data_IF_050588853935
#
_entry.id   IF_050588853935
#
_cell.length_a   1.000
_cell.length_b   1.000
_cell.length_c   1.000
_cell.angle_alpha   90.00
_cell.angle_beta   90.00
_cell.angle_gamma   90.00
#
_symmetry.space_group_name_H-M   'P 1'
#
loop_
_entity.id
_entity.type
_entity.pdbx_description
1 polymer ?
#
# COMPACT_ATOMS: atom_id res chain seq x y z
N UNK A 1 45.36 -20.54 -19.06
CA UNK A 1 46.33 -21.88 -19.74
C UNK A 1 46.49 -23.02 -19.46
N UNK A 2 46.31 -23.38 -18.51
CA UNK A 2 46.54 -24.42 -18.40
C UNK A 2 45.05 -25.71 -18.85
N UNK A 3 44.18 -24.98 -18.61
CA UNK A 3 42.63 -25.47 -19.12
C UNK A 3 43.40 -24.89 -20.94
N UNK A 4 43.58 -24.26 -21.62
CA UNK A 4 44.45 -24.86 -22.97
C UNK A 4 45.07 -25.14 -23.14
N UNK A 5 45.79 -25.75 -22.21
CA UNK A 5 47.17 -26.40 -22.48
C UNK A 5 46.98 -27.98 -22.47
N UNK A 6 45.65 -28.87 -21.43
CA UNK A 6 45.06 -29.71 -21.08
C UNK A 6 44.46 -30.17 -22.55
N UNK A 7 43.03 -29.19 -22.87
CA UNK A 7 42.32 -29.13 -24.19
C UNK A 7 43.33 -29.14 -25.47
N UNK A 8 44.32 -29.02 -25.68
CA UNK A 8 45.44 -29.50 -26.79
C UNK A 8 46.13 -30.41 -26.48
N UNK A 9 46.40 -31.13 -25.08
CA UNK A 9 46.41 -32.42 -24.97
C UNK A 9 46.30 -33.68 -25.70
N UNK A 10 46.86 -34.40 -25.78
CA UNK A 10 46.44 -35.79 -26.13
C UNK A 10 45.81 -36.82 -25.76
N UNK A 11 45.70 -36.48 -24.38
CA UNK A 11 45.22 -37.33 -23.47
C UNK A 11 43.52 -37.36 -23.50
N UNK A 12 43.62 -38.61 -22.50
CA UNK A 12 41.92 -38.89 -23.03
C UNK A 12 40.67 -38.32 -21.97
N UNK A 13 39.75 -38.14 -22.00
CA UNK A 13 38.86 -36.80 -21.72
C UNK A 13 38.80 -37.07 -20.28
N UNK A 14 39.04 -38.37 -19.40
CA UNK A 14 38.89 -38.85 -18.29
C UNK A 14 40.20 -38.59 -17.35
N UNK A 15 41.37 -38.67 -18.26
CA UNK A 15 42.37 -38.09 -17.81
C UNK A 15 42.80 -36.86 -17.70
N UNK A 16 41.99 -35.63 -18.58
CA UNK A 16 41.98 -34.31 -18.78
C UNK A 16 41.31 -33.87 -17.18
N UNK A 17 39.80 -34.18 -17.15
CA UNK A 17 39.38 -33.89 -15.93
C UNK A 17 40.23 -34.66 -14.75
N UNK A 18 41.03 -35.34 -14.29
CA UNK A 18 41.30 -35.89 -13.53
C UNK A 18 42.50 -35.14 -13.01
N UNK A 19 42.77 -34.66 -14.48
CA UNK A 19 44.37 -33.39 -14.03
C UNK A 19 44.12 -31.92 -13.51
N UNK A 20 42.61 -31.69 -14.38
CA UNK A 20 41.90 -30.28 -13.90
C UNK A 20 41.59 -30.24 -11.85
N UNK A 21 41.19 -31.31 -11.51
CA UNK A 21 40.80 -31.77 -10.26
C UNK A 21 41.52 -31.76 -9.45
N UNK A 22 42.80 -32.41 -9.35
CA UNK A 22 44.27 -32.20 -8.78
C UNK A 22 44.43 -30.97 -8.99
N UNK A 23 44.52 -30.23 -10.08
CA UNK A 23 45.29 -28.49 -10.04
C UNK A 23 44.30 -28.10 -9.17
N UNK A 24 42.96 -28.06 -9.26
CA UNK A 24 41.74 -27.30 -8.42
C UNK A 24 41.95 -27.81 -6.91
N UNK A 25 42.44 -28.87 -6.37
CA UNK A 25 42.36 -29.30 -5.21
C UNK A 25 43.61 -28.69 -4.99
N UNK A 26 44.70 -28.47 -5.69
CA UNK A 26 46.36 -27.99 -5.40
C UNK A 26 45.63 -26.23 -4.69
N UNK A 27 45.01 -25.37 -5.47
CA UNK A 27 44.40 -24.22 -5.19
C UNK A 27 43.67 -24.33 -4.31
N UNK A 28 43.05 -24.85 -4.10
CA UNK A 28 42.02 -24.96 -3.20
C UNK A 28 42.77 -25.22 -1.92
N UNK A 29 43.33 -25.92 -1.65
CA UNK A 29 44.59 -26.11 -0.64
C UNK A 29 46.02 -25.35 -0.36
N UNK A 30 46.23 -24.82 -1.26
CA UNK A 30 47.43 -23.42 -1.29
C UNK A 30 47.23 -22.76 -0.14
N UNK A 31 48.38 -22.13 0.33
CA UNK A 31 48.31 -21.20 1.83
C UNK A 31 47.88 -19.51 1.10
N UNK A 32 48.44 -19.71 -0.68
CA UNK A 32 48.03 -18.35 -1.20
C UNK A 32 46.49 -18.01 -1.15
N UNK A 33 45.49 -19.36 -1.23
CA UNK A 33 44.05 -19.69 -1.19
C UNK A 33 43.54 -18.93 0.58
N UNK A 34 44.21 -19.43 1.25
CA UNK A 34 44.46 -19.43 2.52
C UNK A 34 44.34 -18.16 2.91
N UNK A 35 45.48 -17.56 2.45
CA UNK A 35 45.42 -15.81 2.99
C UNK A 35 44.66 -15.09 2.07
N UNK A 36 44.35 -15.92 0.92
CA UNK A 36 43.33 -14.58 -0.04
C UNK A 36 41.68 -14.95 1.01
N UNK A 37 41.00 -16.03 1.25
CA UNK A 37 40.23 -15.80 2.50
C UNK A 37 40.40 -15.15 3.93
N UNK A 38 40.86 -15.22 4.13
CA UNK A 38 41.61 -14.17 5.27
C UNK A 38 41.94 -12.80 4.95
N UNK A 39 42.47 -11.98 3.63
CA UNK A 39 41.96 -11.05 3.41
C UNK A 39 40.68 -10.56 2.76
N UNK A 40 39.92 -11.93 2.48
CA UNK A 40 38.36 -11.58 1.89
C UNK A 40 37.47 -11.08 3.46
N UNK A 41 37.52 -11.95 4.35
CA UNK A 41 36.93 -11.76 5.78
C UNK A 41 37.38 -10.42 5.93
N UNK A 42 38.62 -10.26 6.01
CA UNK A 42 39.03 -8.71 6.51
C UNK A 42 37.95 -7.34 5.74
N UNK A 43 37.90 -7.42 4.56
CA UNK A 43 37.35 -6.79 4.00
C UNK A 43 35.87 -6.64 4.20
N UNK A 44 35.38 -7.98 4.12
CA UNK A 44 33.77 -8.21 4.44
C UNK A 44 33.47 -7.81 5.81
N UNK A 45 33.95 -7.50 6.98
CA UNK A 45 34.22 -6.77 7.70
C UNK A 45 34.11 -5.06 7.63
N UNK A 46 35.00 -4.78 6.99
CA UNK A 46 35.29 -3.06 6.37
C UNK A 46 33.90 -2.75 5.37
N UNK A 47 33.50 -3.76 4.73
CA UNK A 47 32.31 -3.14 3.91
C UNK A 47 31.09 -2.82 4.51
N UNK A 48 30.47 -4.22 5.28
CA UNK A 48 29.68 -4.37 6.25
C UNK A 48 29.20 -2.93 7.11
N UNK A 49 30.85 -2.45 7.98
CA UNK A 49 30.90 -1.11 8.90
C UNK A 49 30.50 0.11 8.08
N UNK A 50 31.20 -0.29 7.01
CA UNK A 50 31.42 0.85 5.53
C UNK A 50 29.56 1.32 5.26
N UNK A 51 29.04 0.12 5.06
CA UNK A 51 27.91 0.29 4.71
C UNK A 51 26.39 0.68 5.82
N UNK A 52 26.58 0.34 7.08
CA UNK A 52 25.97 0.27 8.21
C UNK A 52 25.80 1.73 8.31
N UNK A 53 27.28 2.31 8.74
CA UNK A 53 27.49 4.04 9.00
C UNK A 53 27.28 4.39 7.91
N UNK A 54 27.61 4.49 6.63
CA UNK A 54 26.93 5.50 5.53
C UNK A 54 25.17 5.50 5.48
N UNK A 55 24.49 4.53 5.86
CA UNK A 55 22.82 4.13 5.62
C UNK A 55 22.72 5.09 6.98
N UNK A 56 23.29 4.86 7.77
CA UNK A 56 23.15 5.70 8.92
C UNK A 56 23.17 7.55 9.09
N UNK A 57 24.44 7.36 8.48
CA UNK A 57 24.04 8.60 7.79
C UNK A 57 23.78 9.10 6.68
N UNK A 58 23.05 8.39 6.22
CA UNK A 58 22.27 8.96 4.75
C UNK A 58 20.84 9.39 5.36
N UNK A 59 19.87 8.42 6.17
CA UNK A 59 18.89 8.53 6.93
C UNK A 59 19.01 10.06 8.51
N UNK A 60 20.24 10.11 8.45
CA UNK A 60 20.58 11.13 9.59
C UNK A 60 20.25 12.41 8.92
N UNK A 61 20.91 12.18 7.67
CA UNK A 61 20.90 13.97 6.33
C UNK A 61 19.50 13.81 5.50
N UNK A 62 18.34 12.93 5.96
CA UNK A 62 17.29 12.94 5.35
C UNK A 62 16.82 14.52 4.85
N UNK A 63 16.37 14.58 3.61
CA UNK A 63 16.00 15.52 3.51
C UNK A 63 14.37 15.48 2.51
N UNK A 64 13.59 16.43 2.34
CA UNK A 64 12.52 16.76 1.15
C UNK A 64 12.39 17.74 1.10
N UNK A 65 12.66 17.79 0.05
CA UNK A 65 12.60 19.12 -1.14
C UNK A 65 11.23 19.70 -1.47
N UNK A 66 10.71 21.01 -1.33
CA UNK A 66 10.08 21.32 -1.74
C UNK A 66 9.04 20.84 -2.99
N UNK A 67 7.81 20.32 -2.89
CA UNK A 67 7.04 19.71 -4.23
C UNK A 67 7.69 18.41 -4.04
N UNK A 68 8.43 17.59 -3.43
CA UNK A 68 8.69 15.98 -3.86
C UNK A 68 7.88 15.49 -2.69
N UNK A 69 7.32 13.76 -3.70
CA UNK A 69 6.77 13.04 -1.93
C UNK A 69 7.32 12.29 -1.55
N UNK A 70 8.96 11.96 -2.10
CA UNK A 70 10.04 10.78 -1.47
C UNK A 70 11.23 11.99 -1.15
N UNK A 71 11.81 11.19 -0.08
CA UNK A 71 12.47 12.18 0.59
C UNK A 71 14.58 11.32 0.01
N UNK A 72 15.44 12.28 0.04
CA UNK A 72 16.47 12.11 -0.30
C UNK A 72 17.19 10.56 0.03
N UNK A 73 16.86 10.39 0.98
CA UNK A 73 17.05 9.11 2.23
C UNK A 73 16.82 8.12 1.30
N UNK A 74 16.11 7.92 0.19
CA UNK A 74 15.36 6.79 -0.53
C UNK A 74 16.72 6.70 -1.60
N UNK A 75 17.18 7.57 -2.24
CA UNK A 75 18.15 7.14 -3.51
C UNK A 75 19.33 7.05 -2.64
N UNK A 76 19.35 7.92 -1.76
CA UNK A 76 20.89 8.03 -0.81
C UNK A 76 21.15 6.72 -0.50
N UNK A 77 20.45 5.86 0.76
CA UNK A 77 20.11 4.34 0.70
C UNK A 77 20.39 3.15 0.05
N UNK A 78 20.28 3.41 -1.20
CA UNK A 78 19.69 2.40 -2.61
C UNK A 78 21.05 2.43 -3.14
N UNK A 79 21.44 3.42 -3.14
CA UNK A 79 22.49 4.09 -3.64
C UNK A 79 24.00 3.53 -3.05
N UNK A 80 23.61 3.44 -1.85
CA UNK A 80 25.01 2.94 -0.81
C UNK A 80 25.10 1.47 -0.95
N UNK A 81 24.14 0.77 -0.86
CA UNK A 81 23.87 -0.39 -1.19
C UNK A 81 24.26 -1.14 -2.13
N UNK A 82 23.60 -0.23 -3.68
CA UNK A 82 23.98 -0.70 -4.81
C UNK A 82 25.54 -1.18 -4.80
N UNK A 83 26.09 0.56 -4.56
CA UNK A 83 27.28 0.54 -4.51
C UNK A 83 28.27 -0.55 -3.75
N UNK A 84 28.00 -0.94 -2.67
CA UNK A 84 28.83 -2.05 -2.00
C UNK A 84 28.54 -3.42 -2.49
N UNK A 85 27.12 -3.61 -2.93
CA UNK A 85 27.28 -5.00 -3.76
C UNK A 85 28.43 -4.80 -4.70
N UNK A 86 27.82 -3.92 -5.98
CA UNK A 86 28.93 -4.31 -7.32
C UNK A 86 30.04 -3.87 -6.83
N UNK A 87 30.73 -3.14 -5.78
CA UNK A 87 31.88 -3.44 -5.21
C UNK A 87 32.42 -5.10 -5.07
N UNK A 88 31.84 -5.51 -4.27
CA UNK A 88 31.68 -6.38 -3.75
C UNK A 88 32.31 -7.78 -4.83
N UNK A 89 31.85 -7.13 -6.22
CA UNK A 89 32.12 -8.25 -7.83
C UNK A 89 33.85 -8.06 -7.44
N UNK A 90 34.22 -7.34 -7.19
CA UNK A 90 35.99 -6.91 -7.42
C UNK A 90 36.20 -8.09 -6.62
N UNK A 91 35.85 -8.32 -5.63
CA UNK A 91 36.12 -9.70 -4.78
C UNK A 91 36.54 -11.13 -5.76
N UNK A 92 36.05 -11.11 -6.67
CA UNK A 92 35.58 -12.20 -7.04
C UNK A 92 34.78 -13.91 -6.97
N UNK A 93 34.80 -13.24 -5.79
CA UNK A 93 33.99 -14.67 -4.62
C UNK A 93 32.77 -14.40 -4.41
N UNK A 94 32.35 -15.21 -5.01
CA UNK A 94 30.71 -15.35 -4.93
C UNK A 94 30.14 -15.92 -3.66
N UNK A 95 31.02 -16.18 -2.54
CA UNK A 95 30.90 -16.58 -0.87
C UNK A 95 30.65 -14.70 -0.50
N UNK A 96 31.61 -13.79 -0.77
CA UNK A 96 32.08 -12.45 -0.20
C UNK A 96 30.89 -12.11 -0.88
N UNK A 97 30.79 -12.00 -2.55
CA UNK A 97 29.08 -11.13 -2.90
C UNK A 97 27.78 -11.59 -2.04
N UNK A 98 27.69 -12.70 -2.00
CA UNK A 98 26.53 -13.18 -1.04
C UNK A 98 26.67 -12.78 0.00
N UNK A 99 28.00 -12.53 0.71
CA UNK A 99 28.14 -12.33 2.29
C UNK A 99 27.49 -10.17 2.42
N UNK A 100 27.86 -10.01 1.31
CA UNK A 100 27.86 -8.21 1.06
C UNK A 100 25.81 -8.48 0.85
N UNK A 101 25.47 -9.02 0.07
CA UNK A 101 23.69 -9.35 -0.28
C UNK A 101 22.95 -8.98 0.89
N UNK A 102 23.35 -10.07 2.08
CA UNK A 102 22.95 -10.48 3.12
C UNK A 102 22.96 -9.55 4.06
N UNK A 103 24.40 -8.80 4.56
CA UNK A 103 24.30 -7.57 5.02
C UNK A 103 23.45 -6.58 4.41
N UNK A 104 23.50 -6.02 3.31
CA UNK A 104 22.52 -5.33 2.77
C UNK A 104 21.38 -5.67 3.33
N UNK A 105 20.50 -6.85 3.33
CA UNK A 105 19.48 -7.00 3.08
C UNK A 105 19.33 -7.19 4.97
N UNK A 106 19.97 -7.18 5.91
CA UNK A 106 19.92 -7.21 7.59
C UNK A 106 20.17 -5.54 7.24
N UNK A 107 20.66 -4.54 6.86
CA UNK A 107 20.93 -3.40 6.81
C UNK A 107 19.43 -2.82 6.75
N UNK A 108 19.03 -2.61 5.85
CA UNK A 108 17.31 -2.40 5.11
C UNK A 108 16.60 -2.88 6.34
N UNK A 109 16.40 -4.15 6.58
CA UNK A 109 15.32 -4.77 7.11
C UNK A 109 15.57 -3.65 9.02
N UNK A 110 16.82 -3.39 9.44
CA UNK A 110 16.83 -2.88 10.75
C UNK A 110 17.20 -1.40 10.54
N UNK A 111 18.17 -0.96 9.69
CA UNK A 111 18.23 0.47 10.41
C UNK A 111 17.29 1.61 9.64
N UNK A 112 16.91 1.43 8.25
CA UNK A 112 16.13 2.30 6.83
C UNK A 112 14.30 1.63 7.54
N UNK A 113 14.21 0.26 7.69
CA UNK A 113 12.92 0.09 7.80
C UNK A 113 12.11 0.71 9.83
N UNK A 114 13.62 0.58 10.55
CA UNK A 114 13.21 1.23 11.75
C UNK A 114 12.72 2.92 11.34
N UNK A 115 13.64 3.85 10.44
CA UNK A 115 13.62 5.05 10.41
C UNK A 115 12.22 5.64 9.61
N UNK A 116 11.81 4.19 8.68
CA UNK A 116 10.41 4.73 8.43
C UNK A 116 9.12 4.06 9.08
N UNK A 117 9.53 3.49 10.01
CA UNK A 117 8.40 2.87 10.74
C UNK A 117 8.17 3.69 11.93
N UNK A 118 9.21 4.69 12.53
CA UNK A 118 8.92 5.15 13.75
C UNK A 118 8.18 6.77 13.29
N UNK A 119 8.01 6.97 12.19
CA UNK A 119 6.80 8.34 12.12
C UNK A 119 5.47 7.46 11.69
N UNK A 120 5.35 6.42 11.16
CA UNK A 120 4.16 5.65 10.93
C UNK A 120 3.58 4.87 12.01
N UNK A 121 4.33 4.91 13.45
CA UNK A 121 3.81 4.23 14.66
C UNK A 121 3.69 5.61 15.82
N UNK A 122 4.01 6.66 14.78
CA UNK A 122 3.57 8.30 15.75
C UNK A 122 2.12 8.41 15.45
N UNK A 123 1.67 7.54 13.65
CA UNK A 123 0.65 7.95 13.49
C UNK A 123 0.37 9.25 13.04
N UNK A 124 -1.02 9.29 12.22
CA UNK A 124 -1.25 10.51 11.51
C UNK A 124 -1.81 11.68 12.54
N UNK A 125 -0.70 13.11 12.82
CA UNK A 125 -1.50 13.82 13.39
C UNK A 125 -2.63 14.78 12.78
N UNK A 126 -4.04 14.63 13.86
CA UNK A 126 -4.92 14.81 13.49
C UNK A 126 -5.52 15.71 14.44
N UNK A 127 -5.40 16.83 14.12
CA UNK A 127 -5.32 18.60 15.44
C UNK A 127 -6.77 18.35 15.21
N UNK A 128 -7.36 18.37 16.87
CA UNK A 128 -8.77 18.73 16.45
C UNK A 128 -9.27 20.53 16.13
N UNK A 129 -8.27 21.15 15.25
CA UNK A 129 -8.00 22.49 14.79
C UNK A 129 -8.62 22.04 13.22
N UNK A 130 -8.35 20.95 12.60
CA UNK A 130 -9.36 21.02 11.12
C UNK A 130 -10.92 20.74 10.99
N UNK A 131 -11.40 20.41 12.33
CA UNK A 131 -12.84 20.75 12.52
C UNK A 131 -13.30 21.70 12.96
N UNK A 132 -12.11 22.72 13.17
CA UNK A 132 -12.63 24.26 14.01
C UNK A 132 -12.29 25.38 13.07
N UNK A 133 -12.02 25.37 12.14
CA UNK A 133 -11.24 26.21 11.42
C UNK A 133 -12.66 27.36 11.20
N UNK A 134 -13.93 27.06 11.52
CA UNK A 134 -14.76 28.06 12.10
C UNK A 134 -14.71 28.61 13.23
N UNK A 135 -14.00 28.13 14.35
CA UNK A 135 -13.87 28.27 15.76
C UNK A 135 -12.57 29.13 16.13
N UNK A 136 -11.99 28.86 15.60
CA UNK A 136 -10.55 28.91 15.61
C UNK A 136 -9.89 30.80 15.54
N UNK A 137 -11.04 31.26 14.99
CA UNK A 137 -10.52 32.75 14.73
C UNK A 137 -10.42 33.90 15.52
N UNK A 138 -10.61 33.02 17.18
CA UNK A 138 -10.39 33.87 18.20
C UNK A 138 -9.36 33.29 19.41
N UNK A 139 -9.01 32.37 18.97
CA UNK A 139 -7.96 32.05 19.87
C UNK A 139 -6.76 31.81 19.73
N UNK A 140 -6.34 32.44 18.71
CA UNK A 140 -4.97 32.80 17.65
C UNK A 140 -3.98 34.05 18.47
N UNK A 141 -4.91 35.01 19.42
CA UNK A 141 -4.19 35.62 20.45
C UNK A 141 -3.58 34.93 21.66
N UNK A 142 -3.61 34.07 21.83
CA UNK A 142 -2.58 33.50 22.78
C UNK A 142 -1.31 31.99 22.59
N UNK A 143 -1.19 32.10 21.54
CA UNK A 143 0.40 31.93 20.99
C UNK A 143 0.92 30.42 22.09
N UNK A 144 0.03 29.70 22.12
CA UNK A 144 0.52 28.77 22.94
C UNK A 144 0.95 26.78 22.18
N UNK A 145 0.59 27.12 21.24
CA UNK A 145 0.65 25.61 20.02
C UNK A 145 1.24 26.10 18.83
N UNK A 146 2.46 25.99 18.52
CA UNK A 146 3.15 26.14 16.72
C UNK A 146 2.95 25.17 16.21
N UNK A 147 1.70 25.74 15.43
CA UNK A 147 1.19 24.90 14.46
C UNK A 147 2.20 24.12 12.86
N UNK A 148 3.52 24.92 12.97
CA UNK A 148 4.94 24.51 12.46
C UNK A 148 5.07 22.76 12.61
N UNK A 149 5.21 22.69 14.12
CA UNK A 149 5.22 20.75 14.68
C UNK A 149 4.55 20.07 14.16
N UNK A 150 3.28 19.90 14.06
CA UNK A 150 1.76 19.56 13.82
C UNK A 150 2.33 18.76 12.17
N UNK A 151 2.24 20.31 11.23
CA UNK A 151 2.49 19.86 10.07
C UNK A 151 3.85 19.44 9.28
N UNK A 152 4.77 19.82 10.31
CA UNK A 152 6.15 18.70 10.01
C UNK A 152 5.72 17.41 10.82
N UNK A 153 4.95 16.44 11.55
CA UNK A 153 4.80 15.17 11.57
C UNK A 153 3.92 14.54 10.45
N UNK A 154 3.31 15.84 10.25
CA UNK A 154 2.08 15.11 8.82
C UNK A 154 2.77 14.80 8.00
N UNK A 155 3.88 15.61 7.32
CA UNK A 155 4.61 15.66 6.35
C UNK A 155 5.78 14.13 6.61
N UNK A 156 6.44 14.46 7.68
CA UNK A 156 6.95 12.92 7.91
C UNK A 156 6.47 11.58 7.90
N UNK A 157 5.28 11.63 8.01
CA UNK A 157 4.17 10.79 7.87
C UNK A 157 3.78 9.89 6.70
N UNK A 158 3.85 11.11 5.75
CA UNK A 158 3.54 10.74 4.55
C UNK A 158 4.39 10.53 3.76
N UNK A 159 5.38 11.53 3.79
CA UNK A 159 6.58 10.89 3.43
C UNK A 159 7.59 9.61 3.67
N UNK A 160 7.15 9.46 4.86
CA UNK A 160 8.08 7.56 5.14
C UNK A 160 6.74 6.80 4.53
N UNK A 161 5.63 7.01 4.17
CA UNK A 161 4.81 6.46 3.71
C UNK A 161 4.58 5.93 1.89
N UNK A 162 5.04 7.16 1.56
CA UNK A 162 5.81 6.99 0.18
C UNK A 162 6.76 6.94 -0.27
N UNK A 163 7.78 6.77 0.95
CA UNK A 163 9.76 5.92 0.65
C UNK A 163 9.41 4.27 0.61
N UNK A 164 8.41 4.11 1.67
CA UNK A 164 8.12 2.69 2.16
C UNK A 164 7.60 2.41 0.70
N UNK A 165 6.42 3.00 0.27
CA UNK A 165 6.03 2.41 -0.80
C UNK A 165 7.34 2.14 -2.66
N UNK A 166 7.48 3.22 -2.75
CA UNK A 166 8.50 3.38 -3.76
C UNK A 166 10.12 2.69 -3.08
N UNK A 167 10.52 2.18 -2.10
CA UNK A 167 11.54 1.29 -1.29
C UNK A 167 10.79 -0.02 -2.05
N UNK A 168 9.89 -0.88 -2.23
CA UNK A 168 9.25 -2.01 -2.44
C UNK A 168 9.64 -2.06 -4.02
N UNK A 169 9.98 -1.02 -4.91
CA UNK A 169 9.83 -0.91 -6.38
C UNK A 169 11.53 -0.66 -6.54
N UNK A 170 12.40 -0.03 -5.47
CA UNK A 170 13.56 -0.48 -5.56
C UNK A 170 14.13 -1.36 -5.35
N UNK A 171 13.63 -2.25 -4.28
CA UNK A 171 14.59 -3.58 -3.79
C UNK A 171 14.18 -4.82 -4.78
N UNK A 172 12.86 -4.12 -5.66
CA UNK A 172 12.75 -5.42 -6.80
C UNK A 172 13.55 -4.96 -8.29
N UNK A 173 14.15 -3.63 -8.44
CA UNK A 173 15.04 -3.16 -9.76
C UNK A 173 16.39 -3.07 -9.10
N UNK A 174 16.62 -2.97 -7.86
CA UNK A 174 17.81 -3.83 -6.86
C UNK A 174 18.64 -5.04 -7.29
N UNK A 175 17.32 -6.09 -6.80
CA UNK A 175 17.00 -7.57 -7.01
C UNK A 175 17.62 -7.79 -8.10
N UNK A 176 17.00 -7.34 -9.53
CA UNK A 176 16.94 -8.15 -10.66
C UNK A 176 18.27 -6.87 -11.27
N UNK A 177 18.91 -6.10 -11.12
CA UNK A 177 19.75 -5.74 -11.36
C UNK A 177 21.39 -6.64 -11.30
N UNK A 178 21.08 -6.19 -9.07
CA UNK A 178 22.31 -7.36 -9.00
C UNK A 178 22.43 -9.01 -9.43
N UNK A 179 21.16 -9.77 -9.31
CA UNK A 179 21.16 -10.49 -10.35
C UNK A 179 21.63 -10.69 -11.70
N UNK A 180 21.53 -10.01 -12.14
CA UNK A 180 21.69 -9.42 -13.85
C UNK A 180 23.79 -9.26 -13.65
N UNK A 181 24.40 -8.69 -13.31
CA UNK A 181 25.32 -8.01 -12.92
C UNK A 181 26.42 -9.29 -12.14
N UNK A 182 26.35 -10.21 -11.23
CA UNK A 182 26.57 -11.28 -10.67
C UNK A 182 26.30 -12.31 -11.65
N UNK A 183 25.36 -12.47 -12.38
CA UNK A 183 25.57 -13.42 -13.68
C UNK A 183 26.60 -13.02 -14.96
N UNK A 184 26.63 -11.95 -15.36
CA UNK A 184 27.73 -11.81 -16.04
C UNK A 184 29.44 -11.79 -15.63
N UNK A 185 29.26 -11.41 -13.99
CA UNK A 185 30.82 -11.88 -13.93
C UNK A 185 31.37 -13.25 -13.28
N UNK A 186 29.94 -13.98 -13.86
CA UNK A 186 30.29 -15.55 -13.25
C UNK A 186 29.24 -16.36 -14.32
N UNK A 187 29.96 -16.12 -15.60
CA UNK A 187 28.67 -17.00 -16.25
C UNK A 187 28.86 -18.60 -16.31
N UNK A 188 29.87 -18.91 -15.84
CA UNK A 188 30.28 -20.33 -15.49
C UNK A 188 29.62 -20.92 -13.92
N UNK A 189 28.57 -20.23 -13.58
CA UNK A 189 28.39 -20.97 -12.61
C UNK A 189 27.42 -22.62 -12.29
N UNK A 190 27.96 -22.82 -11.02
CA UNK A 190 27.08 -24.26 -10.88
C UNK A 190 25.81 -23.88 -10.24
N UNK A 191 25.16 -25.25 -10.67
CA UNK A 191 23.71 -24.97 -9.95
C UNK A 191 23.52 -24.77 -8.97
N UNK A 192 24.27 -25.25 -7.82
CA UNK A 192 24.40 -25.17 -6.29
C UNK A 192 24.93 -23.73 -5.96
N UNK A 193 25.83 -23.05 -6.48
CA UNK A 193 26.30 -21.49 -6.83
C UNK A 193 25.04 -20.57 -7.28
N UNK A 194 24.19 -20.77 -8.23
CA UNK A 194 23.15 -20.36 -8.69
C UNK A 194 22.14 -20.29 -7.18
N UNK A 195 21.66 -21.53 -6.86
CA UNK A 195 20.74 -21.69 -6.07
C UNK A 195 21.35 -20.92 -4.43
N UNK A 196 22.82 -20.89 -4.23
CA UNK A 196 23.32 -20.34 -3.23
C UNK A 196 22.85 -18.58 -3.87
N UNK A 197 24.01 -17.75 -4.79
CA UNK A 197 22.85 -16.73 -4.88
C UNK A 197 21.49 -16.10 -4.80
N UNK A 198 20.70 -17.18 -5.20
CA UNK A 198 19.03 -17.34 -5.53
C UNK A 198 18.55 -17.02 -4.48
N UNK A 199 19.31 -18.00 -2.94
CA UNK A 199 18.82 -17.77 -1.63
C UNK A 199 18.98 -16.47 -1.02
N UNK A 200 20.51 -15.84 -1.59
CA UNK A 200 21.06 -14.78 -0.61
C UNK A 200 20.14 -13.38 -1.42
N UNK A 201 19.32 -13.29 -2.43
CA UNK A 201 18.85 -12.42 -3.26
C UNK A 201 17.30 -12.56 -3.01
N UNK A 202 16.94 -13.74 -2.35
CA UNK A 202 15.44 -13.69 -1.02
C UNK A 202 15.41 -12.67 0.16
N UNK A 203 16.74 -13.23 0.14
CA UNK A 203 17.12 -12.08 2.09
C UNK A 203 16.07 -10.58 1.45
N UNK A 204 16.60 -9.87 0.17
CA UNK A 204 16.24 -8.60 -0.30
C UNK A 204 14.72 -9.03 -0.26
N UNK A 205 14.04 -9.77 -1.42
CA UNK A 205 12.48 -10.24 -1.42
C UNK A 205 11.83 -10.02 -0.15
N UNK A 206 12.57 -10.71 1.14
CA UNK A 206 12.06 -10.37 2.17
C UNK A 206 11.52 -9.42 2.65
N UNK A 207 12.63 -8.45 2.43
CA UNK A 207 12.46 -7.38 2.83
C UNK A 207 11.55 -6.09 2.09
N UNK A 208 11.46 -6.48 1.02
CA UNK A 208 10.82 -6.44 0.09
C UNK A 208 8.82 -6.41 0.11
N UNK A 209 8.63 -7.55 1.30
CA UNK A 209 7.51 -8.04 1.71
C UNK A 209 7.33 -7.34 2.98
N UNK A 210 8.14 -7.01 3.74
CA UNK A 210 8.31 -6.60 5.35
C UNK A 210 7.60 -4.72 4.97
N UNK A 211 8.32 -4.14 3.86
CA UNK A 211 7.99 -2.66 3.25
C UNK A 211 6.77 -2.93 2.68
N UNK A 212 5.87 -3.97 1.60
CA UNK A 212 4.59 -3.67 1.72
C UNK A 212 3.65 -3.73 3.08
N UNK A 213 4.21 -4.49 3.90
CA UNK A 213 3.31 -4.83 4.90
C UNK A 213 3.41 -3.89 6.32
N UNK A 214 4.43 -2.98 5.99
CA UNK A 214 4.57 -1.86 6.55
C UNK A 214 3.77 -0.35 6.01
N UNK A 215 3.84 -0.81 4.38
CA UNK A 215 2.52 0.32 3.82
C UNK A 215 1.31 0.24 4.41
N UNK A 216 0.78 -1.26 4.38
CA UNK A 216 -0.61 -1.02 4.57
C UNK A 216 -0.87 -0.94 6.54
N UNK A 217 0.22 -1.13 6.62
CA UNK A 217 0.66 -0.65 8.44
C UNK A 217 0.15 0.99 8.68
N UNK A 218 1.09 1.73 7.99
CA UNK A 218 0.78 2.77 7.06
C UNK A 218 -0.87 3.22 7.28
N UNK A 219 -0.96 3.08 6.40
CA UNK A 219 -2.47 3.37 6.09
C UNK A 219 -3.47 3.03 6.61
N UNK A 220 -3.23 2.00 7.81
CA UNK A 220 -3.85 1.52 8.02
C UNK A 220 -4.20 2.49 9.11
N UNK A 221 -3.32 2.99 9.79
CA UNK A 221 -2.82 4.23 10.69
C UNK A 221 -3.59 5.07 10.25
N UNK A 222 -3.98 5.86 9.21
CA UNK A 222 -3.71 6.73 8.16
C UNK A 222 -5.69 6.77 8.51
N UNK A 223 -6.25 5.63 7.92
CA UNK A 223 -7.59 5.28 7.96
C UNK A 223 -7.83 5.17 9.52
N UNK A 224 -7.43 4.87 10.03
CA UNK A 224 -8.00 4.85 11.77
C UNK A 224 -8.15 6.09 12.74
N UNK A 225 -6.42 6.98 12.29
CA UNK A 225 -6.64 8.46 12.91
C UNK A 225 -6.86 9.83 12.27
N UNK A 226 -7.03 9.89 11.09
CA UNK A 226 -7.55 10.93 10.03
C UNK A 226 -8.74 10.39 9.24
N UNK A 227 -9.03 9.27 8.43
CA UNK A 227 -10.00 9.18 8.15
C UNK A 227 -11.13 9.33 8.70
N UNK A 228 -11.15 7.78 9.47
CA UNK A 228 -12.97 7.87 9.96
C UNK A 228 -13.21 8.63 10.94
N UNK A 229 -12.91 9.43 11.62
CA UNK A 229 -13.12 10.41 12.42
C UNK A 229 -13.84 11.83 11.11
N UNK A 230 -13.46 11.63 10.57
CA UNK A 230 -13.75 13.12 9.54
C UNK A 230 -15.38 12.26 8.77
N UNK A 231 -15.07 11.12 8.36
CA UNK A 231 -16.00 10.60 7.23
C UNK A 231 -16.96 9.99 8.30
N UNK A 232 -17.11 9.74 9.75
CA UNK A 232 -18.20 9.31 10.33
C UNK A 232 -19.27 10.12 10.21
N UNK A 233 -18.88 11.04 10.72
CA UNK A 233 -19.98 12.51 11.03
C UNK A 233 -20.48 13.04 10.07
N UNK A 234 -19.67 13.24 8.50
CA UNK A 234 -20.65 13.28 7.66
C UNK A 234 -21.52 12.47 7.19
N UNK A 235 -20.91 11.21 7.47
CA UNK A 235 -22.07 10.49 6.43
C UNK A 235 -23.33 9.71 7.42
N UNK A 236 -23.25 10.47 9.01
CA UNK A 236 -24.00 10.07 9.84
C UNK A 236 -25.33 11.18 10.20
N UNK A 237 -25.10 11.96 9.33
CA UNK A 237 -25.68 13.20 8.62
C UNK A 237 -26.71 12.62 7.96
N UNK A 238 -26.68 11.65 7.29
CA UNK A 238 -27.94 10.90 6.40
C UNK A 238 -29.19 10.10 7.39
N UNK A 239 -28.74 10.12 8.85
CA UNK A 239 -29.59 9.44 9.60
C UNK A 239 -30.57 10.34 9.84
N UNK A 240 -30.01 12.17 10.10
CA UNK A 240 -30.92 12.66 10.19
C UNK A 240 -32.16 13.08 9.33
N UNK A 241 -31.47 13.39 7.97
CA UNK A 241 -32.03 13.39 7.07
C UNK A 241 -33.91 12.96 6.79
N UNK A 242 -34.79 13.17 6.66
CA UNK A 242 -35.95 12.67 5.80
C UNK A 242 -36.06 11.77 4.93
N UNK A 243 -36.59 10.10 5.05
CA UNK A 243 -36.34 9.61 3.73
C UNK A 243 -37.67 9.25 3.94
N UNK A 244 -38.66 9.77 4.09
CA UNK A 244 -40.26 9.57 3.95
C UNK A 244 -41.18 10.75 3.08
N UNK A 245 -40.59 10.76 2.06
CA UNK A 245 -40.94 12.41 1.72
C UNK A 245 -42.13 12.42 0.93
N UNK A 246 -42.74 13.26 0.63
CA UNK A 246 -43.92 13.76 -0.13
C UNK A 246 -43.50 14.23 -1.51
N UNK A 247 -43.98 15.20 -2.26
CA UNK A 247 -43.95 15.42 -3.30
C UNK A 247 -42.87 16.25 -3.46
N UNK A 248 -43.69 17.32 -2.39
CA UNK A 248 -43.48 18.97 -2.36
C UNK A 248 -42.23 18.72 -1.35
N UNK A 249 -42.07 17.83 -0.36
CA UNK A 249 -40.72 17.17 0.41
C UNK A 249 -39.61 16.90 -0.54
N UNK A 250 -39.80 16.63 -1.40
CA UNK A 250 -39.10 15.89 -3.04
C UNK A 250 -38.42 17.29 -3.32
N UNK A 251 -39.86 18.26 -4.36
CA UNK A 251 -39.07 18.73 -4.86
C UNK A 251 -38.10 20.30 -4.19
N UNK A 252 -38.41 20.34 -2.51
CA UNK A 252 -37.47 20.96 -1.63
C UNK A 252 -36.41 20.88 -1.92
N UNK A 253 -36.43 19.59 -1.38
CA UNK A 253 -34.87 18.99 -1.10
C UNK A 253 -34.33 19.00 -2.38
N UNK A 254 -34.39 18.39 -3.56
CA UNK A 254 -33.86 18.94 -5.26
C UNK A 254 -34.09 20.23 -5.45
N UNK A 255 -34.36 20.96 -4.72
CA UNK A 255 -34.18 22.84 -4.79
C UNK A 255 -32.81 23.43 -3.77
N UNK A 256 -32.48 22.35 -3.17
CA UNK A 256 -31.57 23.03 -2.05
C UNK A 256 -30.09 22.14 -2.40
N UNK A 257 -28.95 22.21 -1.55
CA UNK A 257 -28.37 21.62 -1.22
C UNK A 257 -28.55 19.95 -0.93
N UNK A 258 -28.31 19.15 -1.83
CA UNK A 258 -28.47 17.64 -0.94
C UNK A 258 -27.61 17.14 -0.83
N UNK A 259 -27.62 16.17 0.45
CA UNK A 259 -27.37 15.40 1.17
C UNK A 259 -25.74 14.57 0.58
N UNK A 260 -25.98 14.15 -0.80
CA UNK A 260 -24.75 13.89 -1.15
C UNK A 260 -23.81 14.72 -2.08
N UNK A 261 -24.61 15.89 -2.33
CA UNK A 261 -23.77 16.93 -2.97
C UNK A 261 -22.42 17.05 -1.44
N UNK A 262 -22.96 17.68 -0.56
CA UNK A 262 -22.67 17.97 0.50
C UNK A 262 -21.33 16.96 0.87
N UNK A 263 -21.61 15.80 0.69
CA UNK A 263 -20.67 14.42 1.15
C UNK A 263 -19.59 14.44 -0.17
N UNK A 264 -19.91 14.84 -1.21
CA UNK A 264 -19.26 14.43 -2.23
C UNK A 264 -18.00 15.68 -2.01
N UNK A 265 -18.55 17.30 -2.21
CA UNK A 265 -18.02 17.94 -1.83
C UNK A 265 -17.19 18.06 -0.53
N UNK A 266 -17.24 17.40 0.57
CA UNK A 266 -16.20 17.00 1.50
C UNK A 266 -15.44 15.56 1.54
N UNK A 267 -15.79 14.52 0.66
CA UNK A 267 -14.73 13.99 0.21
C UNK A 267 -13.98 14.74 -0.74
N UNK A 268 -14.27 15.25 -1.70
CA UNK A 268 -13.41 16.05 -2.67
C UNK A 268 -12.41 16.82 -1.97
N UNK A 269 -12.68 17.76 -1.22
CA UNK A 269 -12.07 18.64 -0.47
C UNK A 269 -10.51 17.44 0.98
N UNK A 270 -11.26 16.90 0.87
CA UNK A 270 -10.11 15.28 1.80
C UNK A 270 -9.32 14.65 0.32
N UNK A 271 -9.41 14.29 -0.37
CA UNK A 271 -8.82 13.74 -1.29
C UNK A 271 -7.78 14.98 -1.87
N UNK A 272 -8.17 16.33 -2.38
CA UNK A 272 -7.12 17.04 -2.88
C UNK A 272 -5.93 17.81 -1.99
N UNK A 273 -6.29 16.90 -0.18
CA UNK A 273 -5.27 17.32 0.70
C UNK A 273 -4.15 16.29 0.13
N UNK A 274 -4.62 15.40 0.03
CA UNK A 274 -3.73 13.99 -0.27
C UNK A 274 -3.10 14.04 -1.82
N UNK A 275 -3.80 14.48 -2.61
CA UNK A 275 -3.32 14.36 -3.83
C UNK A 275 -1.80 14.85 -4.56
N UNK A 276 -1.66 15.70 -3.96
CA UNK A 276 -0.11 16.45 -4.07
C UNK A 276 1.31 15.36 -3.68
N UNK A 277 0.53 15.04 -2.14
CA UNK A 277 1.70 14.54 -1.41
C UNK A 277 1.71 13.14 -1.25
N UNK A 278 0.66 12.24 -1.49
CA UNK A 278 0.86 10.94 -1.67
C UNK A 278 1.49 10.47 -2.99
N UNK A 279 2.12 9.34 -3.27
CA UNK A 279 2.14 8.74 -4.46
C UNK A 279 0.87 8.38 -4.84
N UNK A 280 1.40 8.05 -6.53
CA UNK A 280 0.11 7.93 -6.88
C UNK A 280 -0.37 6.21 -6.90
N UNK A 281 0.24 5.27 -6.46
CA UNK A 281 -0.10 4.26 -5.86
C UNK A 281 -0.59 4.40 -4.69
N UNK A 282 0.10 5.16 -3.17
CA UNK A 282 -0.96 5.18 -1.95
C UNK A 282 -1.93 5.94 -2.25
N UNK A 283 -1.98 7.28 -3.21
CA UNK A 283 -3.29 7.94 -3.19
C UNK A 283 -4.59 7.44 -3.95
N UNK A 284 -4.43 5.61 -4.94
CA UNK A 284 -5.23 4.96 -4.73
C UNK A 284 -5.64 4.02 -4.03
N UNK A 285 -4.64 3.93 -3.33
CA UNK A 285 -4.86 2.99 -1.81
C UNK A 285 -5.83 3.92 -0.67
N UNK A 286 -5.14 5.10 -0.83
CA UNK A 286 -6.13 6.29 0.01
C UNK A 286 -7.59 5.96 -0.50
N UNK A 287 -7.67 6.29 -1.85
CA UNK A 287 -9.41 6.78 -2.39
C UNK A 287 -9.88 5.32 -2.18
N UNK A 288 -9.39 4.20 -1.95
CA UNK A 288 -10.21 2.59 -1.98
C UNK A 288 -10.22 2.48 -0.82
N UNK A 289 -9.39 3.48 0.41
CA UNK A 289 -10.06 2.89 1.81
C UNK A 289 -10.76 3.78 1.91
N UNK A 290 -11.21 5.26 1.37
CA UNK A 290 -11.95 5.68 1.64
C UNK A 290 -13.62 5.71 1.36
N UNK A 291 -13.33 4.87 0.10
CA UNK A 291 -14.97 4.23 -0.53
C UNK A 291 -15.19 3.07 0.47
N UNK A 292 -14.19 2.33 0.82
CA UNK A 292 -14.78 1.38 1.53
C UNK A 292 -15.29 1.83 3.19
N UNK A 293 -14.91 2.67 3.79
CA UNK A 293 -15.29 3.25 4.87
C UNK A 293 -16.61 3.79 4.53
N UNK A 294 -16.28 4.83 3.51
CA UNK A 294 -18.08 5.19 3.44
C UNK A 294 -19.12 4.66 3.12
N UNK A 295 -18.84 3.30 2.22
CA UNK A 295 -20.07 2.06 1.98
C UNK A 295 -20.12 1.83 3.10
N UNK A 296 -19.26 1.21 3.87
CA UNK A 296 -19.80 0.32 5.12
C UNK A 296 -20.20 1.35 6.24
N UNK A 297 -19.76 3.26 6.12
CA UNK A 297 -20.82 3.24 7.08
C UNK A 297 -22.00 3.69 6.77
N UNK A 298 -22.40 4.24 5.04
CA UNK A 298 -24.04 4.42 4.72
C UNK A 298 -25.07 2.98 4.77
N UNK A 299 -23.91 2.08 4.99
CA UNK A 299 -25.02 0.26 4.89
C UNK A 299 -25.43 0.76 6.29
N UNK A 300 -24.77 1.47 7.50
CA UNK A 300 -25.35 1.07 8.39
C UNK A 300 -26.09 2.46 8.61
N UNK A 301 -26.06 3.68 8.25
CA UNK A 301 -26.64 4.33 8.16
C UNK A 301 -28.16 4.17 7.62
N UNK A 302 -28.07 3.32 6.43
CA UNK A 302 -29.46 3.16 5.80
C UNK A 302 -30.00 2.24 6.27
N UNK A 303 -29.42 1.17 7.05
CA UNK A 303 -30.09 0.22 7.70
C UNK A 303 -30.92 0.68 9.73
N UNK A 304 -30.71 2.34 10.09
CA UNK A 304 -31.40 2.90 10.81
C UNK A 304 -31.98 3.43 10.30
N UNK A 305 -32.34 3.86 9.12
CA UNK A 305 -33.62 4.98 8.48
C UNK A 305 -34.42 3.85 7.86
N UNK A 306 -35.97 4.92 7.81
CA UNK A 306 -37.17 4.30 7.50
C UNK A 306 -37.06 5.16 6.14
N UNK A 307 -38.07 4.37 4.95
CA UNK A 307 -37.57 4.97 3.48
C UNK A 307 -39.31 4.73 3.41
N UNK A 308 -40.29 5.60 2.15
CA UNK A 308 -41.21 5.17 1.08
C UNK A 308 -40.54 5.08 -0.03
N UNK A 309 -41.23 5.05 -1.17
CA UNK A 309 -40.88 5.01 -2.47
C UNK A 309 -40.37 6.25 -2.79
N UNK A 310 -40.53 7.06 -2.68
CA UNK A 310 -39.77 8.65 -2.91
C UNK A 310 -38.28 8.58 -2.49
N UNK A 311 -38.26 8.37 -0.67
CA UNK A 311 -37.08 8.04 -0.48
C UNK A 311 -36.22 7.23 -0.60
N UNK A 312 -36.80 6.05 -1.50
CA UNK A 312 -36.08 4.81 -1.82
C UNK A 312 -34.98 5.14 -3.63
N UNK A 313 -35.95 6.52 -4.25
CA UNK A 313 -35.65 6.84 -5.47
C UNK A 313 -34.23 8.02 -5.48
N UNK A 314 -34.88 8.87 -3.97
CA UNK A 314 -33.78 9.62 -3.91
C UNK A 314 -32.11 8.80 -3.70
N UNK A 315 -32.29 7.91 -2.81
CA UNK A 315 -31.17 7.27 -2.59
C UNK A 315 -30.57 6.70 -3.45
N UNK A 316 -31.19 6.06 -4.38
CA UNK A 316 -31.06 5.44 -5.66
C UNK A 316 -30.34 6.34 -6.62
N UNK A 317 -30.82 7.34 -6.35
CA UNK A 317 -29.62 8.62 -7.63
C UNK A 317 -28.26 8.89 -6.40
N UNK A 318 -28.55 8.67 -5.38
CA UNK A 318 -27.29 9.30 -4.42
C UNK A 318 -26.59 8.15 -4.45
N UNK A 319 -27.03 7.01 -4.35
CA UNK A 319 -26.04 6.12 -4.40
C UNK A 319 -24.90 5.82 -5.53
N UNK A 320 -26.02 6.23 -6.71
CA UNK A 320 -25.11 6.06 -8.57
C UNK A 320 -24.39 7.61 -8.96
N UNK A 321 -24.75 8.75 -7.78
CA UNK A 321 -23.82 9.63 -7.79
C UNK A 321 -22.48 9.55 -7.37
N UNK A 322 -22.69 8.87 -6.08
CA UNK A 322 -21.18 8.47 -4.94
C UNK A 322 -20.72 7.70 -5.87
N UNK A 323 -21.16 6.53 -6.57
CA UNK A 323 -20.48 5.58 -7.04
C UNK A 323 -19.81 6.11 -7.88
N UNK A 324 -20.25 6.99 -9.05
CA UNK A 324 -19.69 7.47 -10.47
C UNK A 324 -18.17 8.77 -9.95
N UNK A 325 -18.87 9.60 -8.64
CA UNK A 325 -17.44 10.42 -8.06
C UNK A 325 -16.38 9.33 -7.56
N UNK A 326 -16.90 8.25 -6.95
CA UNK A 326 -15.83 7.50 -6.32
C UNK A 326 -14.73 6.82 -7.84
N UNK A 327 -15.58 6.41 -8.50
CA UNK A 327 -15.19 5.84 -9.65
C UNK A 327 -13.79 6.64 -10.58
N UNK A 328 -14.60 7.76 -10.52
CA UNK A 328 -14.19 9.14 -11.34
C UNK A 328 -12.62 9.32 -10.43
N UNK A 329 -12.57 9.02 -8.82
CA UNK A 329 -11.79 9.57 -8.02
C UNK A 329 -9.85 8.88 -8.20
N UNK A 330 -10.66 7.66 -8.80
CA UNK A 330 -8.61 6.66 -8.63
C UNK A 330 -8.99 6.00 -10.01
N UNK A 331 -7.68 5.66 -10.34
CA UNK A 331 -7.62 4.44 -11.66
C UNK A 331 -8.16 2.96 -11.40
N UNK A 332 -8.07 2.57 -10.26
CA UNK A 332 -8.83 1.42 -9.91
C UNK A 332 -10.46 1.25 -9.93
N UNK A 333 -10.45 0.00 -10.29
CA UNK A 333 -11.84 -0.49 -9.77
C UNK A 333 -12.48 -0.46 -8.36
N UNK A 334 -13.24 0.20 -8.37
CA UNK A 334 -13.44 0.46 -6.49
C UNK A 334 -15.81 -0.34 -6.32
N UNK A 335 -16.17 -0.99 -7.91
CA UNK A 335 -16.96 -0.91 -8.17
C UNK A 335 -17.54 -2.36 -7.10
N UNK A 336 -16.68 -3.10 -6.82
CA UNK A 336 -16.91 -4.31 -6.12
C UNK A 336 -17.53 -3.93 -4.38
N UNK A 337 -16.92 -2.58 -4.33
CA UNK A 337 -16.69 -2.00 -2.59
C UNK A 337 -18.35 -1.70 -2.43
N UNK A 338 -18.83 -0.85 -3.67
CA UNK A 338 -20.03 -0.20 -3.92
C UNK A 338 -21.07 -1.43 -3.92
N UNK A 339 -20.83 -2.65 -4.91
CA UNK A 339 -21.96 -3.47 -5.13
C UNK A 339 -23.01 -3.75 -3.89
N UNK A 340 -22.74 -4.02 -2.90
CA UNK A 340 -23.88 -3.63 -1.49
C UNK A 340 -24.59 -2.76 -1.54
N UNK A 341 -24.19 -1.54 -1.23
CA UNK A 341 -24.85 -0.01 -1.66
C UNK A 341 -25.95 -0.25 -2.28
N UNK A 342 -25.27 -0.42 -3.44
CA UNK A 342 -25.98 -0.31 -5.00
C UNK A 342 -27.07 -1.25 -4.78
N UNK A 343 -27.20 -2.60 -4.75
CA UNK A 343 -28.32 -3.31 -4.28
C UNK A 343 -28.85 -2.84 -3.22
N UNK A 344 -28.75 -2.82 -1.95
CA UNK A 344 -29.42 -1.76 -1.02
C UNK A 344 -30.36 -0.86 -1.88
N UNK A 345 -29.65 0.12 -2.23
CA UNK A 345 -30.73 1.09 -3.09
C UNK A 345 -31.70 0.70 -4.03
N UNK A 346 -31.07 -0.31 -5.03
CA UNK A 346 -32.16 -0.81 -5.99
C UNK A 346 -32.95 -1.82 -5.12
N UNK A 347 -33.10 -2.39 -3.98
CA UNK A 347 -34.16 -2.63 -3.02
C UNK A 347 -35.06 -1.98 -2.49
N UNK A 348 -34.54 -0.79 -2.02
CA UNK A 348 -35.39 -0.13 -1.68
C UNK A 348 -36.18 1.20 -2.57
N UNK A 349 -35.94 1.02 -3.81
CA UNK A 349 -36.54 1.62 -4.97
C UNK A 349 -37.35 0.58 -5.63
N UNK A 350 -37.77 -0.54 -5.17
CA UNK A 350 -38.68 -1.17 -5.72
C UNK A 350 -40.21 -0.96 -5.83
N UNK A 351 -40.89 -1.07 -6.69
CA UNK A 351 -42.24 -0.20 -6.52
C UNK A 351 -43.10 -1.66 -5.67
N UNK A 352 -43.32 -2.35 -6.20
CA UNK A 352 -43.40 -3.74 -4.95
C UNK A 352 -42.43 -4.63 -4.51
N UNK A 353 -42.84 -5.35 -3.70
CA UNK A 353 -42.03 -6.84 -2.97
C UNK A 353 -42.12 -8.02 -3.87
N UNK A 354 -43.51 -8.42 -5.06
CA UNK A 354 -43.18 -9.17 -5.62
C UNK A 354 -42.36 -8.56 -7.32
N UNK A 355 -41.38 -7.90 -7.56
CA UNK A 355 -40.51 -7.51 -8.18
C UNK A 355 -39.60 -8.31 -7.82
N UNK A 356 -38.95 -7.94 -6.79
CA UNK A 356 -37.41 -8.67 -6.04
C UNK A 356 -37.14 -9.97 -7.28
N UNK A 357 -38.22 -10.91 -6.91
CA UNK A 357 -37.89 -12.36 -7.75
C UNK A 357 -37.34 -12.70 -8.97
N UNK A 358 -37.36 -11.30 -9.94
CA UNK A 358 -37.07 -11.28 -10.94
C UNK A 358 -36.09 -10.31 -10.90
N UNK A 359 -35.10 -10.11 -10.25
CA UNK A 359 -33.87 -9.70 -10.37
C UNK A 359 -33.18 -10.35 -9.46
N UNK A 360 -33.72 -11.78 -8.34
CA UNK A 360 -32.74 -12.11 -7.77
C UNK A 360 -32.78 -13.34 -8.52
N UNK A 361 -33.35 -14.05 -9.27
CA UNK A 361 -33.24 -14.85 -10.13
C UNK A 361 -32.24 -14.61 -11.47
N UNK A 362 -31.92 -13.36 -11.37
CA UNK A 362 -31.87 -12.77 -13.25
C UNK A 362 -29.71 -13.32 -12.85
N UNK A 363 -29.41 -13.85 -13.92
CA UNK A 363 -28.09 -13.99 -13.72
C UNK A 363 -27.17 -12.70 -14.31
N UNK A 364 -27.85 -11.51 -14.28
CA UNK A 364 -27.44 -10.32 -14.67
C UNK A 364 -26.64 -9.78 -13.59
N UNK A 365 -26.89 -10.04 -12.16
CA UNK A 365 -26.51 -9.58 -10.81
C UNK A 365 -25.63 -10.68 -10.19
N UNK A 366 -24.91 -10.68 -9.87
CA UNK A 366 -23.44 -11.58 -8.57
C UNK A 366 -24.17 -10.95 -7.39
N UNK A 367 -25.29 -11.08 -6.35
CA UNK A 367 -26.06 -10.90 -5.65
C UNK A 367 -24.90 -10.97 -4.19
N UNK A 368 -24.54 -10.21 -3.63
CA UNK A 368 -23.48 -9.79 -2.61
C UNK A 368 -24.43 -9.76 -1.17
N UNK A 369 -25.46 -9.43 -0.89
CA UNK A 369 -26.58 -9.57 -0.24
C UNK A 369 -26.78 -10.76 0.02
N UNK A 370 -27.29 -11.39 1.69
CA UNK A 370 -27.90 -13.22 1.79
C UNK A 370 -29.37 -12.25 2.14
N UNK A 371 -29.89 -13.61 1.40
CA UNK A 371 -31.40 -13.44 1.97
C UNK A 371 -32.02 -13.16 2.80
N UNK A 372 -31.60 -13.03 4.56
CA UNK A 372 -31.78 -12.52 5.54
C UNK A 372 -31.84 -10.84 5.49
N UNK A 373 -30.18 -10.56 5.02
CA UNK A 373 -29.97 -8.97 4.66
C UNK A 373 -31.06 -8.16 3.72
N UNK A 374 -31.37 -9.19 2.73
CA UNK A 374 -32.53 -8.41 1.75
C UNK A 374 -33.79 -8.38 2.84
N UNK A 375 -34.56 -9.40 3.22
CA UNK A 375 -35.69 -9.09 3.70
C UNK A 375 -35.90 -8.20 5.05
N UNK A 376 -34.39 -7.69 5.28
CA UNK A 376 -33.78 -6.77 6.51
C UNK A 376 -34.03 -5.58 5.76
N UNK A 377 -33.69 -5.30 4.65
CA UNK A 377 -33.52 -3.98 3.82
C UNK A 377 -35.05 -3.72 3.19
N UNK A 378 -35.79 -4.96 3.01
CA UNK A 378 -37.57 -4.51 2.63
C UNK A 378 -38.23 -4.18 3.87
N UNK A 379 -37.70 -4.37 4.87
CA UNK A 379 -38.58 -4.07 6.04
C UNK A 379 -38.13 -2.75 6.44
N UNK A 380 -37.38 -2.16 5.63
CA UNK A 380 -37.28 -0.86 6.14
C UNK A 380 -38.14 0.58 4.98
N UNK A 381 -38.63 -0.43 4.15
CA UNK A 381 -39.48 0.44 3.51
C UNK A 381 -41.10 0.54 4.44
N UNK A 382 -41.69 1.60 4.62
CA UNK A 382 -42.82 1.77 5.53
C UNK A 382 -44.18 0.92 4.59
N UNK A 383 -44.08 1.06 3.56
CA UNK A 383 -45.40 0.57 2.59
C UNK A 383 -45.40 -0.53 2.75
N UNK A 384 -44.31 -1.81 2.78
CA UNK A 384 -44.11 -3.15 2.41
C UNK A 384 -44.88 -3.59 3.70
N UNK A 385 -45.73 -4.69 3.27
CA UNK A 385 -46.50 -5.24 4.54
C UNK A 385 -45.34 -6.49 4.58
N UNK A 386 -45.04 -6.70 6.06
CA UNK A 386 -44.13 -7.84 6.58
C UNK A 386 -44.58 -9.33 6.17
N UNK A 387 -45.62 -9.24 5.85
CA UNK A 387 -46.15 -10.98 5.86
C UNK A 387 -45.90 -11.12 4.20
N UNK A 388 -45.56 -10.24 3.17
CA UNK A 388 -45.42 -9.86 1.72
C UNK A 388 -44.12 -10.49 1.80
N UNK A 389 -42.81 -10.17 2.55
CA UNK A 389 -41.46 -10.18 2.51
C UNK A 389 -41.42 -11.46 3.31
N UNK A 390 -41.91 -11.95 4.05
CA UNK A 390 -41.72 -13.38 4.94
C UNK A 390 -42.39 -14.79 3.77
N UNK A 391 -43.13 -14.23 2.74
CA UNK A 391 -43.47 -15.10 1.74
C UNK A 391 -42.31 -15.08 0.53
N UNK A 392 -41.73 -13.77 0.61
CA UNK A 392 -40.55 -14.49 -0.63
C UNK A 392 -40.03 -15.67 -0.46
N UNK A 393 -39.40 -16.09 -2.03
CA UNK A 393 -38.43 -17.56 -1.76
C UNK A 393 -37.64 -16.51 -2.07
N UNK A 394 -36.28 -16.65 -1.56
CA UNK A 394 -34.91 -16.08 -2.23
C UNK A 394 -33.97 -17.21 -1.81
#
# INVERSE_FOLDING_TARGET
>A
MIENDLEKSTLETEAKDAKLKQLDDLIKKSRLSTQMQEVLGTYLLFERYFMEESVLKAIALDNLEAGQQCSSMLDDVFFIIRKCIRRSNGTQSLDGICAVINNAASCLEQDFMNALKNPLKAGYPTGYMDLAQSALQSSIQQGRLQTSDVDQARSKFITALNNADMSTEFIETLRSMMSDEIKMNFPAMTVREKEKLDSCLSGLKSVGDSLKALVDFGLQQLRTSAIKPRLHPWVDQFISHNHNLSEEELATYEAGETFIQYLIVQIDGLFTLFKSALTPRNYDALVSIVTTEITARLERAIKKSTFNRLGGLVLDQEARALASFLTGATSWSVRDKLAKLLQMATILNLESVSELPEYWDSSCATWRLTPNEVRTILALRIDFKMEDIKRLKL
#
